data_IF_454687790770
#
_entry.id   IF_454687790770
#
_cell.length_a   1.000
_cell.length_b   1.000
_cell.length_c   1.000
_cell.angle_alpha   90.00
_cell.angle_beta   90.00
_cell.angle_gamma   90.00
#
_symmetry.space_group_name_H-M   'P 1'
#
loop_
_entity.id
_entity.type
_entity.pdbx_description
1 polymer ?
#
# COMPACT_ATOMS: atom_id res chain seq x y z
N UNK A 1 4.39 -36.69 12.24
CA UNK A 1 3.75 -35.68 12.52
C UNK A 1 4.28 -34.30 11.97
N UNK A 2 5.33 -34.56 10.66
CA UNK A 2 6.15 -33.18 10.92
C UNK A 2 5.48 -32.38 9.26
N UNK A 3 4.89 -33.35 8.79
CA UNK A 3 4.61 -33.04 6.94
C UNK A 3 3.56 -31.87 7.20
N UNK A 4 2.74 -31.87 7.78
CA UNK A 4 1.45 -30.67 7.83
C UNK A 4 1.82 -29.73 8.08
N UNK A 5 2.79 -29.20 9.10
CA UNK A 5 3.09 -28.19 9.91
C UNK A 5 3.89 -27.59 8.53
N UNK A 6 5.26 -28.09 7.91
CA UNK A 6 5.82 -27.11 7.22
C UNK A 6 4.81 -26.81 5.80
N UNK A 7 3.68 -27.40 5.51
CA UNK A 7 3.05 -27.18 4.04
C UNK A 7 1.95 -26.08 5.13
N UNK A 8 1.85 -25.89 6.26
CA UNK A 8 1.29 -24.63 6.26
C UNK A 8 1.92 -22.91 6.34
N UNK A 9 3.61 -23.23 7.01
CA UNK A 9 4.12 -22.19 6.94
C UNK A 9 5.09 -21.56 5.59
N UNK A 10 4.89 -22.83 4.52
CA UNK A 10 4.94 -22.68 3.15
C UNK A 10 3.75 -21.99 2.43
N UNK A 11 2.66 -22.22 2.84
CA UNK A 11 1.57 -21.46 2.13
C UNK A 11 1.06 -20.33 2.97
N UNK A 12 1.41 -20.12 4.00
CA UNK A 12 1.21 -18.68 4.95
C UNK A 12 2.61 -17.66 4.28
N UNK A 13 3.71 -18.13 3.83
CA UNK A 13 4.78 -17.39 3.38
C UNK A 13 4.42 -16.93 2.03
N UNK A 14 3.52 -18.03 1.26
CA UNK A 14 2.75 -17.56 -0.09
C UNK A 14 2.21 -16.79 0.11
N UNK A 15 1.48 -16.59 0.92
CA UNK A 15 0.32 -15.64 1.15
C UNK A 15 0.45 -13.86 1.39
N UNK A 16 1.27 -14.50 2.09
CA UNK A 16 2.34 -13.16 3.12
C UNK A 16 3.24 -12.65 1.26
N UNK A 17 4.09 -13.30 0.95
CA UNK A 17 4.63 -12.95 0.00
C UNK A 17 3.61 -12.09 -1.17
N UNK A 18 2.82 -12.70 -1.42
CA UNK A 18 1.45 -12.33 -2.59
C UNK A 18 0.77 -10.98 -2.05
N UNK A 19 0.99 -10.92 -1.12
CA UNK A 19 -0.24 -9.84 0.07
C UNK A 19 1.16 -8.87 -0.05
N UNK A 20 2.07 -8.63 -0.12
CA UNK A 20 3.45 -7.87 -0.08
C UNK A 20 3.59 -7.13 -1.07
N UNK A 21 3.25 -7.79 -2.07
CA UNK A 21 3.42 -7.63 -3.59
C UNK A 21 2.41 -6.93 -4.05
N UNK A 22 1.11 -6.90 -3.78
CA UNK A 22 -0.08 -6.43 -3.54
C UNK A 22 -0.01 -5.24 -2.95
N UNK A 23 0.44 -5.15 -2.03
CA UNK A 23 0.34 -3.64 -0.91
C UNK A 23 1.70 -2.86 -1.68
N UNK A 24 2.99 -3.69 -2.37
CA UNK A 24 3.94 -2.80 -3.14
C UNK A 24 3.69 -2.47 -4.69
N UNK A 25 2.78 -3.33 -5.59
CA UNK A 25 1.46 -2.65 -6.62
C UNK A 25 0.84 -1.32 -6.03
N UNK A 26 -0.23 -1.48 -4.56
CA UNK A 26 -0.87 0.13 -4.30
C UNK A 26 -0.10 1.22 -4.13
N UNK A 27 0.84 0.93 -3.54
CA UNK A 27 1.87 1.85 -3.00
C UNK A 27 2.26 2.52 -4.68
N UNK A 28 2.65 1.93 -5.21
CA UNK A 28 3.50 2.54 -6.68
C UNK A 28 1.75 2.71 -7.22
N UNK A 29 0.97 2.08 -7.40
CA UNK A 29 -0.29 2.73 -7.97
C UNK A 29 -0.48 4.28 -7.91
N UNK A 30 -0.61 4.42 -6.13
CA UNK A 30 -0.90 5.51 -5.43
C UNK A 30 0.11 7.16 -5.96
N UNK A 31 1.49 6.08 -5.94
CA UNK A 31 2.47 7.11 -5.92
C UNK A 31 2.57 8.24 -7.49
N UNK A 32 1.83 6.96 -8.73
CA UNK A 32 1.74 7.67 -10.15
C UNK A 32 0.81 8.32 -10.05
N UNK A 33 -0.88 7.52 -9.43
CA UNK A 33 -1.63 8.27 -9.47
C UNK A 33 -2.07 10.11 -8.96
N UNK A 34 -1.05 10.19 -7.73
CA UNK A 34 -0.85 11.39 -6.73
C UNK A 34 -0.10 12.06 -7.85
N UNK A 35 1.04 11.93 -8.54
CA UNK A 35 2.01 12.53 -9.22
C UNK A 35 1.73 13.03 -10.35
N UNK A 36 0.33 12.20 -11.68
CA UNK A 36 0.13 12.39 -12.50
C UNK A 36 -1.00 13.00 -12.39
N UNK A 37 -2.07 12.57 -11.56
CA UNK A 37 -3.25 13.50 -11.82
C UNK A 37 -3.26 14.49 -10.41
N UNK A 38 -2.72 13.58 -9.08
CA UNK A 38 -3.04 15.09 -8.13
C UNK A 38 -1.82 16.63 -8.32
N UNK A 39 -1.42 16.65 -9.20
CA UNK A 39 -0.34 17.56 -9.34
C UNK A 39 0.51 17.57 -7.95
N UNK A 40 0.83 16.41 -7.83
CA UNK A 40 1.56 15.95 -6.34
C UNK A 40 3.24 16.40 -6.47
N UNK A 41 3.64 17.43 -6.36
CA UNK A 41 5.73 17.72 -6.54
C UNK A 41 6.16 16.53 -5.95
N UNK A 42 5.80 15.63 -4.96
CA UNK A 42 6.60 14.53 -4.15
C UNK A 42 5.65 12.96 -4.03
N UNK A 43 5.77 12.34 -4.94
CA UNK A 43 5.15 10.87 -5.54
C UNK A 43 4.74 10.13 -3.86
N UNK A 44 5.95 10.25 -2.76
CA UNK A 44 6.15 9.80 -1.67
C UNK A 44 5.05 10.27 -0.58
N UNK A 45 5.09 11.59 -0.96
CA UNK A 45 3.84 12.07 0.10
C UNK A 45 2.47 11.76 0.28
N UNK A 46 2.37 10.89 -0.78
CA UNK A 46 1.10 10.07 -0.68
C UNK A 46 1.02 8.77 0.15
N UNK A 47 2.30 8.42 0.60
CA UNK A 47 2.30 7.29 1.69
C UNK A 47 2.38 7.99 3.07
N UNK A 48 1.94 9.42 3.44
CA UNK A 48 2.53 10.22 4.69
C UNK A 48 0.81 10.01 5.30
N UNK A 49 0.56 9.74 6.46
CA UNK A 49 -0.67 10.03 7.24
C UNK A 49 -0.98 11.74 6.85
N UNK A 50 -0.45 12.47 7.39
CA UNK A 50 -0.52 13.55 6.94
C UNK A 50 -1.06 14.28 5.88
N UNK A 51 -0.68 13.63 4.44
CA UNK A 51 -1.39 13.79 3.24
C UNK A 51 -2.59 13.53 3.45
N UNK A 52 -2.93 12.11 3.89
CA UNK A 52 -4.03 11.43 4.17
C UNK A 52 -5.14 12.97 4.76
N UNK A 53 -4.62 13.38 5.96
CA UNK A 53 -5.17 13.82 6.42
C UNK A 53 -5.55 15.52 5.57
N UNK A 54 -4.32 16.22 5.31
CA UNK A 54 -4.67 17.39 4.11
C UNK A 54 -5.82 17.15 3.32
N UNK A 55 -5.41 15.72 2.33
CA UNK A 55 -6.85 15.57 1.45
C UNK A 55 -8.07 15.64 2.13
N UNK A 56 -8.23 14.58 3.23
CA UNK A 56 -9.89 14.46 3.68
C UNK A 56 -10.02 15.93 4.22
N UNK A 57 -9.31 17.22 4.65
CA UNK A 57 -9.45 18.30 5.13
C UNK A 57 -10.14 19.15 3.77
N UNK A 58 -9.10 18.84 2.83
CA UNK A 58 -9.69 19.43 1.46
C UNK A 58 -11.42 19.04 1.40
N UNK A 59 -11.61 18.11 1.14
CA UNK A 59 -12.59 16.98 0.84
C UNK A 59 -14.08 17.73 1.80
N UNK A 60 -13.71 17.78 2.88
CA UNK A 60 -14.29 18.21 4.37
C UNK A 60 -15.20 19.75 4.65
N UNK A 61 -13.97 20.47 3.78
CA UNK A 61 -13.55 22.12 3.86
C UNK A 61 -13.42 22.97 5.28
N UNK A 62 -12.47 21.22 6.20
CA UNK A 62 -11.91 22.07 7.46
C UNK A 62 -10.35 22.58 7.38
#
# INVERSE_FOLDING_TARGET
>A
MTSGWRYVINQLALIIAIGLLGLFCLALGLMIGYSLIGDGQNPLAILSPDKWAELIHKFTGK
#
